data_IF_903933929374
#
_entry.id   IF_903933929374
#
_cell.length_a   1.000
_cell.length_b   1.000
_cell.length_c   1.000
_cell.angle_alpha   90.00
_cell.angle_beta   90.00
_cell.angle_gamma   90.00
#
_symmetry.space_group_name_H-M   'P 1'
#
loop_
_entity.id
_entity.type
_entity.pdbx_description
1 polymer ?
#
# COMPACT_ATOMS: atom_id res chain seq x y z
N UNK A 1 -19.10 -0.86 -28.46
CA UNK A 1 -18.98 -1.23 -27.52
C UNK A 1 -19.43 -3.38 -27.36
N UNK A 2 -20.18 -3.66 -28.11
CA UNK A 2 -20.07 -5.11 -28.06
C UNK A 2 -19.15 -4.83 -29.44
N UNK A 3 -18.69 -4.90 -30.69
CA UNK A 3 -17.41 -4.58 -31.15
C UNK A 3 -16.42 -4.30 -30.58
N UNK A 4 -15.86 -3.41 -29.73
CA UNK A 4 -14.90 -3.22 -29.23
C UNK A 4 -14.41 -4.72 -27.95
N UNK A 5 -15.44 -5.06 -27.32
CA UNK A 5 -15.79 -6.19 -26.48
C UNK A 5 -15.46 -7.33 -27.38
N UNK A 6 -15.86 -7.75 -28.27
CA UNK A 6 -15.79 -8.73 -29.08
C UNK A 6 -14.20 -8.89 -30.01
N UNK A 7 -13.60 -7.69 -30.30
CA UNK A 7 -12.10 -7.93 -30.72
C UNK A 7 -11.19 -8.33 -29.40
N UNK A 8 -11.51 -7.68 -28.11
CA UNK A 8 -10.70 -8.06 -27.02
C UNK A 8 -11.17 -9.05 -26.93
N UNK A 9 -11.88 -9.99 -26.96
CA UNK A 9 -12.32 -11.44 -26.59
C UNK A 9 -11.80 -12.34 -27.70
N UNK A 10 -12.18 -12.02 -28.89
CA UNK A 10 -11.16 -13.00 -29.69
C UNK A 10 -9.88 -12.98 -30.02
N UNK A 11 -9.27 -11.61 -29.50
CA UNK A 11 -7.79 -11.80 -28.94
C UNK A 11 -7.62 -12.82 -28.20
N UNK A 12 -8.04 -12.56 -26.99
CA UNK A 12 -8.19 -13.26 -25.69
C UNK A 12 -8.49 -14.66 -25.67
N UNK A 13 -8.75 -14.92 -26.61
CA UNK A 13 -9.29 -16.31 -26.64
C UNK A 13 -8.19 -17.34 -27.64
N UNK A 14 -7.43 -16.17 -28.22
CA UNK A 14 -5.65 -17.16 -29.17
C UNK A 14 -5.11 -16.78 -27.81
N UNK A 15 -5.14 -16.66 -26.84
CA UNK A 15 -3.59 -16.52 -25.72
C UNK A 15 -3.47 -17.87 -24.91
N UNK A 16 -2.40 -18.58 -25.00
CA UNK A 16 -2.70 -19.41 -24.14
C UNK A 16 -1.81 -19.65 -22.56
N UNK A 17 -2.53 -18.69 -22.03
CA UNK A 17 -1.82 -18.36 -20.51
C UNK A 17 -2.42 -19.25 -19.10
N UNK A 18 -1.78 -19.65 -18.64
CA UNK A 18 -2.46 -20.01 -17.15
C UNK A 18 -3.26 -19.24 -16.32
N UNK A 19 -2.97 -17.80 -16.11
CA UNK A 19 -3.08 -16.61 -15.25
C UNK A 19 -4.21 -15.70 -16.61
N UNK A 20 -4.89 -16.60 -17.39
CA UNK A 20 -6.18 -15.39 -18.06
C UNK A 20 -7.33 -16.69 -18.35
N UNK A 21 -8.15 -16.30 -17.77
CA UNK A 21 -9.46 -17.10 -18.03
C UNK A 21 -9.57 -17.84 -19.82
N UNK A 22 -9.64 -18.64 -19.94
CA UNK A 22 -9.90 -19.13 -21.26
C UNK A 22 -10.64 -18.94 -21.76
N UNK A 23 -10.93 -18.25 -23.00
CA UNK A 23 -12.22 -17.87 -23.65
C UNK A 23 -12.14 -19.10 -24.85
N UNK A 24 -13.11 -20.28 -25.01
CA UNK A 24 -13.40 -21.06 -26.04
C UNK A 24 -14.00 -20.44 -27.08
N UNK A 25 -15.33 -19.57 -26.82
CA UNK A 25 -16.07 -18.74 -27.78
C UNK A 25 -16.03 -17.36 -27.52
N UNK A 26 -16.45 -16.66 -28.58
CA UNK A 26 -17.07 -14.88 -28.95
C UNK A 26 -17.89 -14.93 -30.02
N UNK A 27 -18.90 -14.46 -30.07
CA UNK A 27 -19.78 -13.94 -31.07
C UNK A 27 -20.91 -12.68 -30.32
N UNK A 28 -20.78 -12.22 -31.96
CA UNK A 28 -22.20 -11.28 -31.34
C UNK A 28 -23.19 -11.71 -31.86
N UNK A 29 -24.66 -11.49 -30.81
CA UNK A 29 -26.30 -12.40 -31.08
C UNK A 29 -27.18 -11.18 -30.54
N UNK A 30 -28.09 -10.96 -31.69
CA UNK A 30 -28.87 -9.55 -30.75
C UNK A 30 -28.30 -7.96 -30.52
N UNK A 31 -26.92 -7.67 -31.25
CA UNK A 31 -26.38 -6.96 -30.73
C UNK A 31 -25.48 -6.96 -29.30
N UNK A 32 -25.89 -8.00 -28.94
CA UNK A 32 -25.03 -8.71 -27.42
C UNK A 32 -23.55 -9.31 -27.56
N UNK A 33 -22.42 -8.94 -27.29
CA UNK A 33 -21.58 -10.02 -27.16
C UNK A 33 -21.43 -10.90 -26.07
N UNK A 34 -21.24 -12.16 -26.39
CA UNK A 34 -21.94 -13.36 -25.98
C UNK A 34 -20.01 -14.07 -25.94
N UNK A 35 -19.71 -14.20 -24.67
CA UNK A 35 -18.01 -15.15 -24.14
C UNK A 35 -18.56 -16.47 -23.79
N UNK A 36 -18.00 -17.24 -23.94
CA UNK A 36 -17.77 -18.50 -23.23
C UNK A 36 -16.64 -19.14 -22.88
N UNK A 37 -16.20 -19.31 -21.32
CA UNK A 37 -15.23 -18.91 -21.01
C UNK A 37 -15.22 -20.56 -19.87
N UNK A 38 -14.09 -20.73 -19.59
CA UNK A 38 -13.58 -21.37 -18.61
C UNK A 38 -14.48 -21.25 -17.31
N UNK A 39 -15.29 -22.35 -16.39
CA UNK A 39 -15.13 -22.06 -15.19
C UNK A 39 -13.89 -22.52 -14.52
N UNK A 40 -13.32 -21.11 -14.14
CA UNK A 40 -11.97 -21.67 -12.91
C UNK A 40 -12.80 -21.98 -10.98
N UNK A 41 -12.18 -23.20 -10.93
CA UNK A 41 -12.56 -23.80 -9.85
C UNK A 41 -11.82 -23.13 -8.85
N UNK A 42 -12.03 -22.28 -8.93
CA UNK A 42 -10.84 -21.12 -7.06
C UNK A 42 -11.61 -20.69 -6.22
N UNK A 43 -11.01 -19.61 -5.38
CA UNK A 43 -11.42 -19.21 -4.87
C UNK A 43 -10.89 -17.12 -5.20
N UNK A 44 -11.77 -16.35 -5.16
CA UNK A 44 -11.56 -15.30 -5.37
C UNK A 44 -10.92 -14.64 -4.27
N UNK A 45 -9.32 -13.66 -4.81
CA UNK A 45 -9.11 -13.07 -3.92
C UNK A 45 -9.49 -12.31 -2.77
N UNK A 46 -10.74 -11.93 -3.24
CA UNK A 46 -11.94 -11.12 -2.16
C UNK A 46 -12.27 -12.25 -1.22
N UNK A 47 -12.40 -13.28 -1.32
CA UNK A 47 -12.75 -14.40 -0.68
C UNK A 47 -11.37 -14.93 0.20
N UNK A 48 -10.41 -15.09 -0.32
CA UNK A 48 -8.98 -15.64 0.31
C UNK A 48 -8.85 -14.27 1.22
N UNK A 49 -8.46 -12.97 0.85
CA UNK A 49 -8.71 -11.74 2.08
C UNK A 49 -9.66 -11.99 3.37
N UNK A 50 -11.26 -12.04 3.07
CA UNK A 50 -11.57 -12.58 4.25
C UNK A 50 -11.63 -13.84 4.92
N UNK A 51 -10.45 -14.97 4.44
CA UNK A 51 -10.30 -15.39 5.32
C UNK A 51 -9.19 -15.18 6.10
N UNK A 52 -8.67 -14.36 6.15
CA UNK A 52 -7.55 -13.96 6.23
C UNK A 52 -6.22 -15.07 6.83
N UNK A 53 -5.94 -16.26 6.00
CA UNK A 53 -5.24 -17.08 5.39
C UNK A 53 -3.95 -16.94 4.88
N UNK A 54 -3.60 -15.90 4.15
CA UNK A 54 -2.24 -14.98 4.01
C UNK A 54 -1.20 -14.48 4.50
N UNK A 55 -0.16 -14.25 4.14
CA UNK A 55 0.97 -13.27 4.63
C UNK A 55 1.30 -12.23 3.73
N UNK A 56 1.75 -11.48 3.97
CA UNK A 56 2.03 -10.32 3.05
C UNK A 56 3.30 -10.81 1.90
N UNK A 57 3.63 -11.76 2.48
CA UNK A 57 4.86 -12.48 1.09
C UNK A 57 3.96 -13.08 0.17
N UNK A 58 2.56 -13.71 0.14
CA UNK A 58 1.89 -14.44 -0.71
C UNK A 58 1.22 -13.51 -1.37
N UNK A 59 0.29 -12.53 -0.69
CA UNK A 59 -0.03 -11.53 -1.72
C UNK A 59 0.98 -10.71 -2.41
N UNK A 60 2.16 -10.67 -2.17
CA UNK A 60 3.40 -9.77 -2.70
C UNK A 60 3.50 -11.09 -4.05
N UNK A 61 3.49 -12.43 -3.68
CA UNK A 61 3.99 -13.46 -4.75
C UNK A 61 2.60 -13.04 -5.53
N UNK A 62 1.23 -13.51 -5.17
CA UNK A 62 0.19 -13.13 -6.30
C UNK A 62 0.16 -12.09 -7.18
N UNK A 63 0.56 -10.94 -6.66
CA UNK A 63 0.99 -9.43 -7.51
C UNK A 63 1.66 -9.69 -8.14
N UNK A 64 2.73 -10.37 -8.10
CA UNK A 64 3.87 -10.97 -8.84
C UNK A 64 3.65 -11.76 -10.09
N UNK A 65 2.64 -12.87 -9.73
CA UNK A 65 2.15 -14.05 -10.83
C UNK A 65 1.00 -12.72 -11.97
N UNK A 66 0.25 -12.08 -11.15
CA UNK A 66 -0.50 -11.11 -11.86
C UNK A 66 0.09 -9.93 -12.81
N UNK A 67 1.44 -9.67 -12.87
CA UNK A 67 2.45 -8.50 -13.23
C UNK A 67 2.65 -9.75 -14.86
N UNK A 68 3.21 -11.45 -14.38
CA UNK A 68 3.26 -11.89 -15.69
C UNK A 68 2.24 -11.93 -16.48
N UNK A 69 1.23 -12.49 -16.00
CA UNK A 69 -0.17 -12.42 -16.38
C UNK A 69 -0.36 -10.98 -18.03
N UNK A 70 -0.27 -9.86 -16.89
CA UNK A 70 0.06 -8.24 -17.47
C UNK A 70 0.74 -8.25 -18.22
N UNK A 71 2.00 -8.37 -18.32
CA UNK A 71 3.08 -8.63 -18.83
C UNK A 71 2.42 -8.41 -20.64
N UNK A 72 1.80 -9.96 -20.72
CA UNK A 72 1.16 -10.84 -21.54
C UNK A 72 0.10 -10.28 -22.31
N UNK A 73 -0.24 -9.29 -21.70
CA UNK A 73 -1.90 -8.69 -22.29
C UNK A 73 -1.28 -7.32 -22.81
N UNK A 74 -0.42 -6.31 -22.06
CA UNK A 74 0.53 -5.10 -22.49
C UNK A 74 1.35 -5.45 -24.02
N UNK A 75 2.29 -6.60 -24.11
CA UNK A 75 2.40 -6.64 -25.52
C UNK A 75 1.78 -6.93 -26.82
N UNK A 76 0.42 -7.43 -26.25
CA UNK A 76 -0.30 -7.57 -27.06
C UNK A 76 -1.42 -5.75 -27.28
N UNK A 77 -1.45 -5.30 -26.75
CA UNK A 77 -2.03 -4.07 -26.71
C UNK A 77 -3.12 -3.23 -25.71
N UNK A 78 -3.20 -5.21 -25.04
CA UNK A 78 -4.52 -4.96 -24.34
C UNK A 78 -4.50 -4.81 -22.81
N UNK A 79 -5.05 -3.86 -22.10
CA UNK A 79 -5.18 -3.18 -20.73
C UNK A 79 -6.34 -3.57 -20.21
N UNK A 80 -6.26 -4.20 -18.73
CA UNK A 80 -6.98 -4.74 -18.20
C UNK A 80 -8.52 -4.15 -17.68
N UNK A 81 -8.26 -2.75 -16.89
CA UNK A 81 -8.99 -1.40 -16.56
C UNK A 81 -9.56 -1.87 -14.89
N UNK A 82 -9.47 -2.95 -14.69
CA UNK A 82 -10.67 -2.97 -13.73
C UNK A 82 -9.70 -3.94 -12.98
N UNK A 83 -8.03 -4.04 -12.59
CA UNK A 83 -8.16 -4.71 -11.42
C UNK A 83 -8.27 -4.50 -10.23
N UNK A 84 -9.01 -6.02 -9.55
CA UNK A 84 -9.62 -5.80 -8.43
C UNK A 84 -9.46 -6.97 -7.43
N UNK A 85 -9.89 -7.39 -5.89
CA UNK A 85 -9.78 -8.61 -5.48
C UNK A 85 -11.07 -9.76 -6.59
N UNK A 86 -12.24 -9.02 -6.89
CA UNK A 86 -13.10 -9.75 -7.48
C UNK A 86 -12.75 -10.53 -8.26
N UNK A 87 -12.13 -9.61 -9.25
CA UNK A 87 -11.71 -10.26 -10.74
C UNK A 87 -10.20 -11.18 -10.33
N UNK A 88 -9.64 -11.81 -9.78
CA UNK A 88 -8.60 -12.22 -9.49
C UNK A 88 -9.38 -13.71 -8.59
N UNK A 89 -8.93 -15.25 -9.47
CA UNK A 89 -9.29 -16.20 -8.72
C UNK A 89 -8.02 -16.80 -8.45
N UNK A 90 -7.53 -17.80 -7.46
CA UNK A 90 -6.51 -18.22 -7.41
C UNK A 90 -7.08 -19.58 -7.17
N UNK A 91 -6.56 -20.98 -7.67
CA UNK A 91 -6.70 -22.55 -7.85
C UNK A 91 -5.69 -22.97 -7.87
N UNK A 92 -5.38 -23.82 -6.55
CA UNK A 92 -3.81 -24.67 -7.00
C UNK A 92 -2.62 -23.88 -6.67
N UNK A 93 -2.68 -22.38 -6.03
CA UNK A 93 -1.07 -22.13 -6.36
C UNK A 93 -1.38 -20.68 -7.90
N UNK A 94 -1.74 -21.08 -8.76
CA UNK A 94 -2.11 -20.50 -9.56
C UNK A 94 -3.39 -19.18 -9.40
N UNK A 95 -2.80 -17.93 -9.72
CA UNK A 95 -3.44 -16.76 -10.09
C UNK A 95 -3.78 -16.58 -10.95
N UNK A 96 -5.21 -16.65 -11.64
CA UNK A 96 -5.93 -16.29 -12.85
C UNK A 96 -6.51 -14.71 -12.57
N UNK A 97 -6.45 -14.01 -13.89
CA UNK A 97 -7.31 -13.34 -13.91
C UNK A 97 -9.09 -13.22 -14.89
N UNK A 98 -9.81 -12.60 -14.37
CA UNK A 98 -11.17 -13.06 -15.06
C UNK A 98 -11.78 -11.57 -15.52
N UNK A 99 -12.64 -11.45 -15.53
CA UNK A 99 -13.81 -10.34 -16.37
C UNK A 99 -12.80 -8.83 -17.19
N UNK A 100 -12.96 -9.25 -18.07
CA UNK A 100 -12.40 -8.23 -19.08
C UNK A 100 -13.34 -6.88 -19.93
N UNK A 101 -14.55 -7.04 -19.27
CA UNK A 101 -15.56 -6.11 -20.10
C UNK A 101 -15.31 -5.15 -19.89
N UNK A 102 -14.45 -4.76 -19.32
CA UNK A 102 -14.00 -2.98 -20.05
C UNK A 102 -12.20 -2.66 -20.52
N UNK A 103 -11.71 -4.17 -20.72
CA UNK A 103 -10.50 -4.00 -21.02
C UNK A 103 -10.25 -4.08 -22.45
N UNK A 104 -9.62 -3.17 -22.96
CA UNK A 104 -9.66 -2.67 -24.71
C UNK A 104 -7.56 -2.71 -25.17
N UNK A 105 -7.69 -2.78 -26.50
CA UNK A 105 -6.55 -2.10 -27.24
C UNK A 105 -6.20 -0.46 -27.33
N UNK A 106 -4.65 -0.81 -26.99
CA UNK A 106 -4.17 0.71 -26.97
C UNK A 106 -4.73 1.09 -28.49
N UNK A 107 -5.51 2.32 -27.89
CA UNK A 107 -5.29 3.22 -29.71
C UNK A 107 -4.65 4.19 -29.40
N UNK A 108 -3.82 3.92 -30.74
CA UNK A 108 -2.29 5.06 -30.89
C UNK A 108 -3.43 6.62 -31.70
N UNK A 109 -4.65 6.98 -32.07
CA UNK A 109 -4.79 8.09 -32.58
C UNK A 109 -5.61 8.64 -31.61
N UNK A 110 -6.37 8.59 -29.83
CA UNK A 110 -7.40 8.97 -29.47
C UNK A 110 -6.47 9.55 -28.19
N UNK A 111 -6.78 10.84 -28.00
CA UNK A 111 -6.02 11.57 -26.97
C UNK A 111 -6.86 11.28 -25.17
N UNK A 112 -8.19 11.08 -25.86
CA UNK A 112 -8.98 10.80 -24.22
C UNK A 112 -9.65 9.87 -24.15
N UNK A 113 -9.96 9.08 -22.82
CA UNK A 113 -11.39 8.03 -22.71
C UNK A 113 -12.38 8.84 -22.95
N UNK A 114 -13.59 8.38 -23.20
CA UNK A 114 -14.64 9.29 -23.59
C UNK A 114 -15.60 8.73 -22.08
N UNK A 115 -15.40 7.39 -21.43
CA UNK A 115 -16.05 7.34 -20.37
C UNK A 115 -15.49 6.78 -19.13
N UNK A 116 -16.33 7.14 -17.82
CA UNK A 116 -15.64 6.95 -16.69
C UNK A 116 -15.92 5.05 -16.71
N UNK A 117 -14.56 4.55 -15.99
CA UNK A 117 -14.24 3.20 -16.33
C UNK A 117 -13.47 2.22 -15.10
N UNK A 118 -13.74 1.06 -14.83
CA UNK A 118 -13.33 0.82 -13.17
C UNK A 118 -13.88 0.99 -11.90
N UNK A 119 -13.41 0.18 -11.22
CA UNK A 119 -13.99 0.15 -9.99
C UNK A 119 -13.20 1.47 -8.74
N UNK A 120 -14.18 2.31 -8.16
CA UNK A 120 -13.48 3.79 -8.22
C UNK A 120 -12.32 3.45 -6.66
N UNK A 121 -12.31 2.71 -6.18
CA UNK A 121 -11.31 1.80 -5.24
C UNK A 121 -9.46 1.94 -5.86
N UNK A 122 -9.78 1.12 -6.92
CA UNK A 122 -8.61 0.78 -7.54
C UNK A 122 -8.38 1.24 -9.11
N UNK A 123 -9.23 1.84 -9.46
CA UNK A 123 -9.31 2.52 -10.65
C UNK A 123 -7.82 3.78 -10.40
N UNK A 124 -7.01 4.21 -11.80
CA UNK A 124 -6.23 4.84 -11.89
C UNK A 124 -7.01 6.16 -12.50
N UNK A 125 -6.00 7.41 -12.12
CA UNK A 125 -6.68 8.63 -12.42
C UNK A 125 -7.39 9.31 -13.69
N UNK A 126 -6.47 8.62 -14.59
CA UNK A 126 -7.18 8.99 -16.28
C UNK A 126 -7.96 7.66 -16.07
N UNK A 127 -8.81 6.76 -15.76
CA UNK A 127 -9.51 6.44 -16.15
C UNK A 127 -10.83 6.90 -15.82
N UNK A 128 -11.09 8.47 -15.34
CA UNK A 128 -11.56 8.89 -15.08
C UNK A 128 -12.14 9.94 -16.34
N UNK A 129 -11.32 9.78 -17.54
CA UNK A 129 -11.38 10.30 -18.40
C UNK A 129 -10.70 11.57 -18.80
N UNK A 130 -9.76 12.05 -17.96
CA UNK A 130 -8.78 13.22 -17.94
C UNK A 130 -7.47 13.06 -19.10
N UNK A 131 -7.16 11.81 -19.40
CA UNK A 131 -5.97 11.18 -19.95
C UNK A 131 -6.55 10.05 -20.61
N UNK A 132 -5.52 9.62 -22.18
CA UNK A 132 -6.23 7.98 -22.13
C UNK A 132 -5.12 7.22 -21.48
N UNK A 133 -6.02 6.00 -20.85
CA UNK A 133 -5.05 4.91 -19.93
C UNK A 133 -4.66 3.72 -21.16
N UNK A 134 -3.16 3.51 -20.29
CA UNK A 134 -1.91 2.80 -20.92
C UNK A 134 -2.05 1.50 -19.92
N UNK A 135 -1.02 0.83 -20.54
CA UNK A 135 -0.45 -0.02 -19.36
C UNK A 135 0.00 0.14 -17.37
N UNK A 136 0.47 1.12 -17.50
CA UNK A 136 0.61 1.72 -16.40
C UNK A 136 -1.15 2.38 -15.41
N UNK A 137 -1.76 2.47 -16.09
CA UNK A 137 -3.11 2.36 -15.34
C UNK A 137 -3.73 0.98 -14.35
N UNK A 138 -2.82 -0.39 -15.26
CA UNK A 138 -2.93 -1.67 -14.47
C UNK A 138 -1.91 -1.57 -13.21
N UNK A 139 -0.82 -0.77 -13.54
CA UNK A 139 0.17 -0.71 -12.96
C UNK A 139 -0.47 0.03 -11.07
N UNK A 140 -1.27 0.78 -11.87
CA UNK A 140 -1.80 1.80 -10.24
C UNK A 140 -2.52 0.73 -10.07
N UNK A 141 -3.55 0.35 -10.62
CA UNK A 141 -4.26 -0.68 -9.90
C UNK A 141 -3.94 -1.63 -9.21
N UNK A 142 -3.05 -2.37 -9.49
CA UNK A 142 -2.04 -2.90 -9.04
C UNK A 142 -1.15 -2.40 -7.65
N UNK A 143 -0.96 -1.30 -7.59
CA UNK A 143 -0.90 -0.67 -6.08
C UNK A 143 -1.11 -0.52 -5.35
N UNK A 144 -2.82 -0.09 -5.90
CA UNK A 144 -3.96 0.13 -4.94
C UNK A 144 -4.13 -1.47 -4.12
N UNK A 145 -4.71 -2.41 -5.09
CA UNK A 145 -4.35 -3.71 -4.70
C UNK A 145 -3.56 -3.90 -3.50
N UNK A 146 -1.96 -3.87 -4.04
CA UNK A 146 -1.25 -4.04 -2.89
C UNK A 146 -1.08 -3.23 -1.47
N UNK A 147 -1.16 -1.98 -1.80
CA UNK A 147 -2.24 -1.61 -0.38
C UNK A 147 -2.86 -1.64 0.53
N UNK A 148 -3.79 -2.45 0.14
CA UNK A 148 -5.00 -3.05 0.28
C UNK A 148 -4.40 -4.28 1.28
N UNK A 149 -3.58 -5.38 0.75
CA UNK A 149 -3.37 -6.89 1.07
C UNK A 149 -2.53 -6.73 1.77
N UNK A 150 -0.69 -5.93 1.78
CA UNK A 150 0.04 -5.55 2.59
C UNK A 150 0.09 -4.72 3.97
N UNK A 151 0.83 -5.26 5.08
CA UNK A 151 0.64 -4.28 6.08
C UNK A 151 2.62 -3.80 6.39
N UNK A 152 3.19 -4.90 5.62
CA UNK A 152 4.39 -5.01 5.91
C UNK A 152 5.40 -3.23 5.01
N UNK A 153 5.71 -2.82 6.23
CA UNK A 153 6.29 -1.00 5.70
C UNK A 153 7.50 -1.33 4.15
N UNK A 154 8.37 -2.22 4.07
CA UNK A 154 9.11 -2.41 3.52
C UNK A 154 8.46 -2.34 1.80
N UNK A 155 7.21 -2.79 1.32
CA UNK A 155 6.66 -2.39 0.35
C UNK A 155 5.96 -0.96 0.31
N UNK A 156 5.96 -0.01 1.02
CA UNK A 156 5.82 1.12 0.98
C UNK A 156 5.81 2.09 -0.42
N UNK A 157 7.08 1.84 -0.43
CA UNK A 157 8.30 2.79 -1.54
C UNK A 157 7.61 2.29 -2.88
N UNK A 158 7.18 0.86 -3.08
CA UNK A 158 6.75 0.13 -4.28
C UNK A 158 5.60 0.72 -4.34
N UNK A 159 4.74 0.72 -3.18
CA UNK A 159 3.14 1.06 -3.42
C UNK A 159 3.33 2.62 -3.81
N UNK A 160 3.52 3.15 -3.11
CA UNK A 160 3.98 4.88 -3.67
C UNK A 160 4.14 5.40 -5.02
N UNK A 161 4.95 4.34 -5.25
CA UNK A 161 5.52 4.38 -6.75
C UNK A 161 4.41 4.14 -7.84
N UNK A 162 3.74 3.02 -7.23
CA UNK A 162 2.51 2.58 -8.08
C UNK A 162 1.35 3.62 -8.59
N UNK A 163 0.92 3.94 -7.02
CA UNK A 163 0.32 4.80 -6.82
C UNK A 163 0.29 6.17 -7.34
N UNK A 164 1.29 6.56 -8.12
CA UNK A 164 1.79 8.57 -8.54
C UNK A 164 0.38 8.70 -9.35
N UNK A 165 -0.18 10.02 -8.98
CA UNK A 165 -0.84 10.79 -10.09
C UNK A 165 -0.99 10.95 -11.37
N UNK A 166 0.84 11.62 -11.42
CA UNK A 166 1.35 10.97 -13.13
C UNK A 166 1.73 9.66 -13.36
N UNK A 167 1.17 9.43 -14.62
CA UNK A 167 1.70 7.99 -15.02
C UNK A 167 3.93 7.52 -15.15
N UNK A 168 3.83 8.67 -15.54
CA UNK A 168 5.74 9.26 -15.69
C UNK A 168 6.21 8.69 -14.74
N UNK A 169 5.54 8.76 -13.47
CA UNK A 169 6.38 8.63 -12.49
C UNK A 169 6.02 7.48 -11.48
N UNK A 170 5.10 6.44 -12.38
CA UNK A 170 4.73 5.02 -11.90
C UNK A 170 6.31 4.07 -12.54
N UNK A 171 6.49 2.63 -12.32
CA UNK A 171 7.00 1.80 -12.95
C UNK A 171 6.10 1.90 -14.52
N UNK A 172 7.22 1.81 -15.36
CA UNK A 172 6.81 1.90 -16.97
C UNK A 172 6.43 0.49 -17.48
N UNK A 173 6.55 -0.61 -16.33
CA UNK A 173 6.06 -1.60 -16.91
C UNK A 173 5.76 -3.04 -15.59
N UNK A 174 4.78 -3.48 -16.30
CA UNK A 174 4.34 -4.69 -14.93
C UNK A 174 5.97 -5.82 -14.75
N UNK A 175 7.08 -5.90 -15.85
CA UNK A 175 7.83 -6.31 -15.41
C UNK A 175 8.84 -5.51 -14.57
N UNK A 176 8.98 -4.42 -14.54
CA UNK A 176 9.93 -3.38 -13.48
C UNK A 176 8.94 -3.63 -12.03
N UNK A 177 8.20 -3.38 -11.82
CA UNK A 177 6.98 -3.71 -10.84
C UNK A 177 7.88 -5.01 -10.37
N UNK A 178 7.05 -6.36 -10.91
CA UNK A 178 7.91 -7.52 -10.56
C UNK A 178 8.98 -7.76 -10.22
N UNK A 179 9.95 -7.11 -11.20
CA UNK A 179 11.77 -7.19 -10.39
C UNK A 179 11.63 -6.12 -8.94
N UNK A 180 11.13 -5.18 -8.52
CA UNK A 180 10.41 -4.63 -7.39
C UNK A 180 10.39 -5.36 -6.38
N UNK A 181 9.55 -6.23 -6.59
CA UNK A 181 8.45 -6.89 -5.78
C UNK A 181 9.23 -8.22 -5.27
N UNK A 182 10.47 -8.71 -6.43
CA UNK A 182 11.41 -10.03 -6.08
C UNK A 182 12.24 -9.43 -5.17
N UNK A 183 12.96 -7.79 -5.34
CA UNK A 183 13.93 -7.72 -4.56
C UNK A 183 13.16 -7.29 -3.01
N UNK A 184 12.05 -7.23 -3.02
CA UNK A 184 11.85 -6.57 -1.79
C UNK A 184 11.98 -7.82 -1.26
N UNK A 185 11.49 -9.17 -1.51
CA UNK A 185 10.76 -10.36 -1.22
C UNK A 185 12.12 -10.85 -0.55
N UNK A 186 12.85 -10.83 -1.69
CA UNK A 186 14.11 -11.92 -0.89
C UNK A 186 15.47 -11.02 -0.38
N UNK A 187 15.05 -9.89 -0.19
CA UNK A 187 15.79 -9.01 1.44
C UNK A 187 14.92 -9.25 2.36
N UNK A 188 15.56 -10.33 3.64
CA UNK A 188 15.16 -10.37 5.00
C UNK A 188 14.44 -9.18 5.51
N UNK A 189 13.26 -9.45 5.63
CA UNK A 189 12.76 -8.29 6.83
C UNK A 189 14.16 -8.19 7.61
N UNK A 190 14.38 -6.37 7.42
CA UNK A 190 14.77 -6.10 8.02
C UNK A 190 14.61 -5.83 10.25
N UNK A 191 14.89 -6.85 10.75
CA UNK A 191 14.64 -7.09 11.97
C UNK A 191 15.46 -6.10 13.26
N UNK A 192 15.18 -5.74 14.68
CA UNK A 192 15.32 -4.84 15.16
C UNK A 192 15.55 -3.57 14.71
N UNK A 193 16.95 -2.78 15.42
CA UNK A 193 16.85 -1.54 15.52
C UNK A 193 16.29 -0.46 13.81
N UNK A 194 16.75 -1.03 13.16
CA UNK A 194 17.05 -0.68 11.52
C UNK A 194 14.96 -0.81 11.22
N UNK A 195 14.05 -1.82 11.46
CA UNK A 195 13.06 -1.77 11.27
C UNK A 195 12.39 -0.42 12.44
N UNK A 196 12.65 -0.48 13.67
CA UNK A 196 12.45 0.37 14.73
C UNK A 196 12.36 2.01 14.12
N UNK A 197 14.05 1.80 13.35
CA UNK A 197 14.23 3.57 12.77
C UNK A 197 12.80 3.78 11.69
N UNK A 198 13.19 3.01 11.09
CA UNK A 198 12.17 3.42 10.15
C UNK A 198 10.79 3.89 10.51
N UNK A 199 10.12 3.03 11.54
CA UNK A 199 9.09 3.95 12.09
C UNK A 199 8.93 5.49 12.75
N UNK A 200 10.30 5.77 13.10
CA UNK A 200 10.57 7.35 13.52
C UNK A 200 10.78 8.24 12.21
N UNK A 201 9.43 9.36 12.51
CA UNK A 201 9.19 10.66 11.92
C UNK A 201 10.09 10.92 11.28
N UNK A 202 10.20 11.44 9.48
CA UNK A 202 11.98 11.91 9.11
C UNK A 202 12.38 10.47 8.32
N UNK A 203 12.68 9.38 8.90
CA UNK A 203 13.60 8.02 8.97
C UNK A 203 12.56 7.35 8.14
N UNK A 204 11.20 7.11 7.72
CA UNK A 204 10.41 6.77 6.74
C UNK A 204 10.48 6.89 5.31
N UNK A 205 10.76 7.74 5.33
CA UNK A 205 11.79 8.02 3.69
C UNK A 205 13.11 7.40 3.74
N UNK A 206 13.12 6.88 2.56
CA UNK A 206 14.95 6.64 2.13
C UNK A 206 15.74 8.03 1.31
N UNK A 207 15.09 8.69 1.22
CA UNK A 207 15.67 10.11 0.92
C UNK A 207 16.76 10.51 1.69
N UNK A 208 17.74 10.49 1.62
CA UNK A 208 19.16 10.77 2.26
C UNK A 208 19.49 12.36 2.87
N UNK A 209 18.99 13.19 2.26
CA UNK A 209 18.68 14.84 2.39
C UNK A 209 17.70 14.75 3.99
N UNK A 210 16.38 13.84 3.96
CA UNK A 210 15.26 13.68 4.64
C UNK A 210 15.79 13.32 6.10
N UNK A 211 16.67 12.47 5.73
CA UNK A 211 17.37 11.63 7.06
C UNK A 211 17.95 12.71 8.08
N UNK A 212 19.10 13.26 7.25
CA UNK A 212 20.11 14.22 7.48
C UNK A 212 19.08 15.34 8.83
N UNK A 213 18.30 15.95 7.82
CA UNK A 213 17.21 17.17 8.19
C UNK A 213 16.87 16.65 9.86
N UNK A 214 16.57 15.41 9.30
CA UNK A 214 15.53 15.00 10.51
C UNK A 214 16.35 14.74 11.69
N UNK A 215 18.09 14.05 11.49
CA UNK A 215 19.27 13.81 12.78
C UNK A 215 19.41 15.23 13.00
N UNK A 216 19.38 16.28 12.42
CA UNK A 216 19.54 17.78 12.88
C UNK A 216 18.34 18.07 13.56
N UNK A 217 17.09 18.40 13.23
CA UNK A 217 15.86 18.68 13.90
C UNK A 217 16.16 17.86 15.79
N UNK A 218 16.11 16.64 15.38
CA UNK A 218 16.22 15.57 17.08
C UNK A 218 17.15 16.16 17.11
N UNK A 219 18.49 16.26 17.25
CA UNK A 219 19.74 17.04 18.10
C UNK A 219 19.33 18.40 18.70
N UNK A 220 18.63 18.91 17.94
CA UNK A 220 18.55 20.61 18.58
C UNK A 220 17.59 20.67 19.36
N UNK A 221 16.41 19.40 19.33
CA UNK A 221 15.39 19.43 20.45
C UNK A 221 15.82 18.49 21.75
N UNK A 222 16.56 17.45 21.30
CA UNK A 222 17.25 17.11 22.53
C UNK A 222 18.14 18.22 23.55
N UNK A 223 19.06 19.04 22.43
CA UNK A 223 19.70 19.70 23.24
C UNK A 223 18.78 21.42 24.12
N UNK A 224 18.15 21.65 23.45
CA UNK A 224 16.91 22.77 24.27
C UNK A 224 16.53 21.93 25.22
N UNK A 225 15.37 20.99 25.24
CA UNK A 225 15.14 20.56 26.25
C UNK A 225 16.23 19.81 27.24
N UNK A 226 17.38 19.36 26.95
CA UNK A 226 18.11 19.22 28.39
C UNK A 226 18.96 19.83 29.07
N UNK A 227 18.59 21.39 28.20
CA UNK A 227 19.22 22.73 28.81
C UNK A 227 18.37 23.45 29.77
N UNK A 228 16.51 23.00 29.51
CA UNK A 228 15.48 23.23 29.86
C UNK A 228 15.97 22.77 31.25
N UNK A 229 16.11 21.24 31.45
CA UNK A 229 16.14 20.24 32.31
C UNK A 229 17.12 20.35 33.35
N UNK A 230 17.87 21.30 32.71
CA UNK A 230 19.40 20.95 34.00
C UNK A 230 19.00 22.42 35.22
N UNK A 231 18.14 23.12 34.50
CA UNK A 231 17.58 23.88 35.57
C UNK A 231 17.05 24.42 36.52
N UNK A 232 16.42 23.02 36.47
CA UNK A 232 15.67 22.48 38.17
C UNK A 232 16.52 22.55 39.05
N UNK A 233 15.74 23.21 40.14
CA UNK A 233 16.71 23.16 41.54
C UNK A 233 16.59 21.90 42.15
N UNK A 234 17.72 21.54 42.94
CA UNK A 234 17.75 20.13 43.71
C UNK A 234 19.24 19.40 43.59
N UNK A 235 19.61 18.51 44.19
CA UNK A 235 20.93 17.96 44.09
C UNK A 235 21.12 17.13 42.27
N UNK A 236 22.04 16.87 42.08
CA UNK A 236 22.29 16.21 41.13
C UNK A 236 21.48 15.04 40.65
N UNK A 237 21.21 14.05 41.85
CA UNK A 237 20.37 12.92 41.27
C UNK A 237 18.60 13.91 40.87
N UNK A 238 18.33 14.86 41.66
CA UNK A 238 16.72 15.41 41.34
C UNK A 238 16.85 15.86 39.62
N UNK A 239 18.22 16.35 39.42
CA UNK A 239 18.13 17.21 38.26
C UNK A 239 18.96 16.01 37.05
N UNK A 240 18.96 15.09 37.16
CA UNK A 240 18.99 13.90 36.77
C UNK A 240 17.54 13.29 36.55
N UNK A 241 16.86 12.85 37.46
CA UNK A 241 15.68 12.59 37.65
C UNK A 241 14.40 13.41 37.03
N UNK A 242 14.85 14.72 37.13
CA UNK A 242 13.72 15.47 36.02
C UNK A 242 14.05 15.70 34.50
N UNK A 243 15.08 15.27 34.34
CA UNK A 243 15.60 15.79 32.62
C UNK A 243 14.72 14.26 32.42
N UNK A 244 15.02 12.78 32.83
CA UNK A 244 14.49 11.70 32.90
C UNK A 244 12.59 11.68 32.62
N UNK A 245 12.09 12.27 33.49
CA UNK A 245 10.75 12.35 33.66
C UNK A 245 10.43 13.68 32.76
N UNK A 246 10.94 14.65 32.20
CA UNK A 246 10.28 15.13 31.20
C UNK A 246 11.04 14.97 30.31
N UNK A 247 11.92 13.92 29.52
CA UNK A 247 11.62 13.32 28.06
C UNK A 247 10.89 12.27 28.17
N UNK A 248 10.42 11.56 29.23
CA UNK A 248 9.26 10.50 29.43
C UNK A 248 8.13 11.50 28.92
N UNK A 249 7.67 12.74 29.52
CA UNK A 249 6.33 13.72 29.68
C UNK A 249 6.49 13.86 27.89
N UNK A 250 7.85 14.11 27.33
CA UNK A 250 6.95 14.63 25.86
C UNK A 250 7.54 13.28 24.79
N UNK A 251 8.67 12.58 24.98
CA UNK A 251 8.64 11.42 24.24
C UNK A 251 7.60 10.29 23.83
N UNK A 252 6.93 9.97 24.80
CA UNK A 252 5.88 8.89 25.26
C UNK A 252 4.68 9.27 24.54
N UNK A 253 4.13 10.34 24.55
CA UNK A 253 2.74 10.58 24.13
C UNK A 253 3.17 10.95 22.99
N UNK A 254 4.29 11.38 22.17
CA UNK A 254 4.51 11.72 20.64
C UNK A 254 4.91 10.42 20.07
N UNK A 255 5.43 9.26 20.82
CA UNK A 255 5.49 8.03 20.04
C UNK A 255 4.15 7.26 20.04
N UNK A 256 3.14 7.24 20.59
CA UNK A 256 2.20 7.11 20.62
C UNK A 256 1.15 7.84 19.37
N UNK A 257 1.13 8.70 19.52
CA UNK A 257 0.30 9.84 18.29
C UNK A 257 1.55 9.26 16.90
N UNK A 258 2.91 9.06 16.52
CA UNK A 258 2.61 9.04 15.40
C UNK A 258 3.04 7.57 15.05
N UNK A 259 2.80 6.46 16.38
CA UNK A 259 2.86 4.76 15.88
C UNK A 259 4.35 4.90 15.91
N UNK A 260 5.19 5.20 16.79
CA UNK A 260 6.83 4.74 16.53
C UNK A 260 6.56 3.45 16.89
N UNK A 261 7.79 2.63 16.06
CA UNK A 261 8.04 1.45 16.73
C UNK A 261 6.38 -0.26 16.35
N UNK A 262 5.58 0.63 15.72
CA UNK A 262 4.20 -0.17 15.32
C UNK A 262 3.18 -0.27 16.96
N UNK A 263 3.60 0.80 17.33
CA UNK A 263 2.49 0.43 19.17
C UNK A 263 1.61 0.19 18.70
N UNK A 264 0.56 0.88 18.05
CA UNK A 264 -0.40 1.35 18.35
C UNK A 264 -1.32 -0.44 17.77
N UNK A 265 -0.72 -1.25 16.77
CA UNK A 265 -1.02 -2.62 16.34
C UNK A 265 -0.52 -3.61 17.26
N UNK A 266 0.44 -2.83 17.86
CA UNK A 266 1.11 -4.00 18.79
C UNK A 266 0.17 -4.52 20.35
N UNK A 267 -0.11 -2.92 20.86
CA UNK A 267 -0.88 -3.02 21.89
C UNK A 267 -2.41 -3.15 21.50
N UNK A 268 -3.18 -2.79 20.76
CA UNK A 268 -4.06 -3.43 20.77
C UNK A 268 -4.30 -3.40 19.27
N UNK A 269 -4.59 -5.36 19.23
CA UNK A 269 -4.51 -6.45 18.23
C UNK A 269 -6.25 -6.18 17.24
N UNK A 270 -6.09 -5.25 17.25
CA UNK A 270 -7.47 -4.59 16.73
C UNK A 270 -7.34 -4.39 15.22
N UNK A 271 -8.28 -5.05 14.20
CA UNK A 271 -8.25 -4.82 12.55
C UNK A 271 -9.18 -3.22 12.30
N UNK A 272 -7.87 -2.02 12.38
CA UNK A 272 -8.98 -0.99 12.43
C UNK A 272 -9.66 -1.01 10.90
N UNK A 273 -10.80 -0.74 11.34
CA UNK A 273 -11.58 -0.93 9.89
C UNK A 273 -11.86 0.13 8.88
N UNK A 274 -11.02 1.63 9.27
CA UNK A 274 -10.71 2.10 8.66
C UNK A 274 -9.52 3.60 9.24
N UNK A 275 -9.17 4.22 8.55
CA UNK A 275 -7.54 4.89 8.84
C UNK A 275 -7.61 5.61 9.73
N UNK A 276 -9.07 6.39 9.64
CA UNK A 276 -9.63 7.35 11.04
C UNK A 276 -9.93 6.14 12.22
N UNK A 277 -10.45 5.47 12.39
CA UNK A 277 -10.73 4.45 13.78
C UNK A 277 -9.05 4.00 14.64
N UNK A 278 -8.11 3.86 13.21
CA UNK A 278 -6.57 4.09 13.81
C UNK A 278 -5.91 5.70 14.38
N UNK A 279 -6.20 6.47 13.58
CA UNK A 279 -5.84 7.62 14.15
C UNK A 279 -6.87 8.14 15.56
N UNK A 280 -8.23 8.15 15.90
CA UNK A 280 -8.66 7.96 17.13
C UNK A 280 -7.91 7.57 18.04
N UNK A 281 -7.83 6.49 17.90
CA UNK A 281 -7.13 5.32 18.92
C UNK A 281 -5.72 5.83 19.25
N UNK A 282 -4.81 6.09 18.31
CA UNK A 282 -3.42 7.00 18.14
C UNK A 282 -3.39 8.31 19.46
N UNK A 283 -4.44 9.06 18.78
CA UNK A 283 -4.46 10.21 19.91
C UNK A 283 -4.79 10.02 21.03
N UNK A 284 -6.25 8.94 21.29
CA UNK A 284 -6.70 8.61 22.73
C UNK A 284 -5.16 8.03 23.83
N UNK A 285 -4.63 7.25 23.02
CA UNK A 285 -3.37 6.78 24.02
C UNK A 285 -2.32 7.67 24.04
N UNK A 286 -2.13 9.04 23.24
CA UNK A 286 -1.49 10.00 23.04
C UNK A 286 -1.76 10.87 24.23
N UNK A 287 -3.50 11.19 24.54
CA UNK A 287 -3.98 11.99 25.55
C UNK A 287 -3.56 11.28 26.87
N UNK A 288 -4.39 9.75 26.83
CA UNK A 288 -3.74 9.46 28.09
C UNK A 288 -2.17 9.38 28.50
N UNK A 289 -1.27 8.84 27.61
CA UNK A 289 0.02 8.94 28.22
C UNK A 289 0.51 10.29 28.54
N UNK A 290 0.15 11.33 28.00
CA UNK A 290 0.11 12.75 28.78
C UNK A 290 0.06 12.83 30.00
N UNK A 291 -1.65 12.50 30.15
CA UNK A 291 -2.16 13.06 31.16
C UNK A 291 -1.21 12.09 32.69
N UNK A 292 -1.22 10.53 32.01
CA UNK A 292 -0.33 9.92 33.29
C UNK A 292 1.08 10.29 33.54
N UNK A 293 1.81 10.91 32.83
CA UNK A 293 3.32 11.54 32.29
C UNK A 293 3.12 12.97 33.27
N UNK A 294 2.07 13.62 33.00
CA UNK A 294 1.69 15.29 33.72
C UNK A 294 1.08 14.64 35.50
N UNK A 295 0.82 14.19 35.55
CA UNK A 295 0.18 13.39 37.43
C UNK A 295 1.56 13.18 37.89
N UNK A 296 2.61 12.47 37.24
CA UNK A 296 3.86 11.95 37.86
C UNK A 296 5.04 12.67 37.84
N UNK A 297 4.67 14.04 36.88
CA UNK A 297 5.74 15.02 37.19
C UNK A 297 5.30 16.05 38.11
N UNK A 298 4.37 16.28 38.12
CA UNK A 298 3.51 17.19 39.43
C UNK A 298 3.30 16.52 40.78
N UNK A 299 3.73 14.96 41.22
CA UNK A 299 3.90 14.46 42.38
C UNK A 299 5.16 14.86 42.58
N UNK A 300 6.26 15.07 41.61
CA UNK A 300 7.75 14.90 41.98
C UNK A 300 8.24 16.69 41.88
N UNK A 301 7.73 17.22 40.99
CA UNK A 301 8.09 18.86 41.22
C UNK A 301 6.89 19.41 42.38
N UNK A 302 5.66 18.73 42.79
CA UNK A 302 5.43 19.59 44.33
C UNK A 302 5.51 19.11 45.86
N UNK A 303 7.19 17.92 45.61
CA UNK A 303 7.83 17.65 46.78
C UNK A 303 8.80 19.05 47.59
N UNK A 304 9.03 19.96 46.89
CA UNK A 304 9.67 20.75 46.94
C UNK A 304 8.92 22.23 47.30
#
# INVERSE_FOLDING_TARGET
MPEEMFEVYSELASINNVGIVNVFACYTENGKCIDIEEYVNGKTLETIISEGQWTDSDYARCIMDMCDTLTELHKRGIIHRDIQPKNVIVDNNHVKLIDFDIARNKKESSNKDTRLLGTPEFASPEAYGFSQTDERSDIYSLGKLLQMLVKDVRFQSIIDKCIQMDPENRYQSTGELKMALMRCLNHPEVKGAKSFIRTVPGFRSNNVVKKIITIIIYCLVILVFTGTALQAKGNVADKILSVILFYIWIFIPYAFLMNIGNISSKLIRANYKTKTSEWLVRIALCVISFIIASVILGFFMGKH
#
